data_IF_584302385193
#
_entry.id   IF_584302385193
#
_cell.length_a   1.000
_cell.length_b   1.000
_cell.length_c   1.000
_cell.angle_alpha   90.00
_cell.angle_beta   90.00
_cell.angle_gamma   90.00
#
_symmetry.space_group_name_H-M   'P 1'
#
loop_
_entity.id
_entity.type
_entity.pdbx_description
1 polymer ?
#
# COMPACT_ATOMS: atom_id res chain seq x y z
N UNK A 1 14.18 11.25 -10.32
CA UNK A 1 13.19 10.91 -9.43
C UNK A 1 12.43 9.43 -9.78
N UNK A 2 12.55 8.44 -9.33
CA UNK A 2 11.78 7.40 -10.32
C UNK A 2 10.82 6.88 -8.99
N UNK A 3 9.84 6.76 -9.70
CA UNK A 3 8.53 6.52 -8.96
C UNK A 3 8.34 4.69 -8.90
N UNK A 4 8.42 3.98 -7.76
CA UNK A 4 8.26 2.77 -7.79
C UNK A 4 6.39 2.21 -7.60
N UNK A 5 5.79 1.88 -8.49
CA UNK A 5 4.33 1.52 -8.77
C UNK A 5 4.22 0.33 -8.13
N UNK A 6 3.37 0.38 -7.33
CA UNK A 6 2.80 -1.46 -6.82
C UNK A 6 1.54 -1.52 -6.89
N UNK A 7 1.09 -2.46 -7.82
CA UNK A 7 -0.41 -2.27 -8.68
C UNK A 7 -0.63 -3.30 -7.23
N UNK A 8 -2.15 -3.64 -6.62
CA UNK A 8 -2.52 -4.34 -5.86
C UNK A 8 -3.68 -4.59 -6.14
N UNK A 9 -4.37 -5.91 -6.56
CA UNK A 9 -5.30 -6.67 -6.93
C UNK A 9 -6.05 -6.64 -5.96
N UNK A 10 -7.39 -5.70 -6.00
CA UNK A 10 -8.48 -5.61 -5.35
C UNK A 10 -9.77 -6.39 -5.92
N UNK A 11 -10.38 -7.39 -5.38
CA UNK A 11 -10.57 -8.44 -5.85
C UNK A 11 -12.45 -8.35 -5.13
N UNK A 12 -12.77 -7.74 -3.85
CA UNK A 12 -13.57 -6.81 -3.11
C UNK A 12 -13.85 -5.46 -2.70
N UNK A 13 -14.96 -5.58 -2.66
CA UNK A 13 -15.18 -3.85 -1.51
C UNK A 13 -14.74 -3.85 -0.21
N UNK A 14 -14.76 -5.07 0.50
CA UNK A 14 -13.80 -5.36 1.73
C UNK A 14 -12.15 -4.90 1.73
N UNK A 15 -11.60 -5.17 0.47
CA UNK A 15 -10.17 -4.86 0.32
C UNK A 15 -10.24 -4.14 0.00
N UNK A 16 -11.03 -3.18 -1.02
CA UNK A 16 -10.68 -1.30 -1.29
C UNK A 16 -10.80 -1.13 -0.07
N UNK A 17 -12.02 -1.03 0.76
CA UNK A 17 -12.13 -0.61 2.27
C UNK A 17 -10.93 -0.39 3.14
N UNK A 18 -10.04 -1.93 3.14
CA UNK A 18 -9.07 -2.47 3.92
C UNK A 18 -7.76 -1.61 3.22
N UNK A 19 -7.33 -1.52 2.29
CA UNK A 19 -6.63 -0.55 1.49
C UNK A 19 -6.35 1.10 2.36
N UNK A 20 -7.60 1.77 2.51
CA UNK A 20 -7.16 2.55 2.92
C UNK A 20 -6.54 2.87 4.57
N UNK A 21 -7.22 1.83 5.33
CA UNK A 21 -6.62 1.83 6.98
C UNK A 21 -5.32 1.12 6.66
N UNK A 22 -4.92 0.02 5.78
CA UNK A 22 -3.45 -0.69 5.57
C UNK A 22 -2.15 0.19 5.16
N UNK A 23 -2.71 1.43 4.18
CA UNK A 23 -1.64 2.61 4.05
C UNK A 23 -1.67 3.53 5.30
N UNK A 24 -2.57 4.08 6.20
CA UNK A 24 -2.31 4.91 7.18
C UNK A 24 -1.42 4.02 8.03
N UNK A 25 -2.04 2.87 8.52
CA UNK A 25 -1.13 1.93 9.19
C UNK A 25 0.37 2.03 8.82
N UNK A 26 0.37 1.58 7.80
CA UNK A 26 2.06 1.33 6.81
C UNK A 26 3.20 3.08 7.14
N UNK A 27 2.46 3.83 6.55
CA UNK A 27 2.61 5.26 7.26
C UNK A 27 3.28 5.33 8.59
N UNK A 28 2.10 5.15 9.78
CA UNK A 28 2.29 4.84 11.35
C UNK A 28 3.26 4.02 11.60
N UNK A 29 3.52 2.49 11.38
CA UNK A 29 4.49 1.73 11.54
C UNK A 29 5.71 2.82 10.62
N UNK A 30 6.10 3.06 9.57
CA UNK A 30 7.12 3.83 8.85
C UNK A 30 7.92 4.54 9.92
N UNK A 31 6.72 5.80 10.02
CA UNK A 31 7.30 7.08 11.02
C UNK A 31 7.68 6.58 12.39
N UNK A 32 7.73 5.36 13.21
CA UNK A 32 7.50 4.63 14.54
C UNK A 32 9.06 4.35 14.10
N UNK A 33 9.55 3.62 13.08
CA UNK A 33 10.83 3.11 12.56
C UNK A 33 11.96 4.31 12.18
N UNK A 34 11.07 5.43 11.42
CA UNK A 34 11.81 6.43 11.00
C UNK A 34 12.30 7.52 12.03
N UNK A 35 11.90 7.48 13.24
CA UNK A 35 12.47 7.93 14.50
C UNK A 35 14.12 7.54 14.46
N UNK A 36 14.53 6.56 14.19
CA UNK A 36 15.60 6.35 13.87
C UNK A 36 16.54 6.67 12.46
N UNK A 37 15.52 6.43 11.08
CA UNK A 37 16.01 6.94 10.00
C UNK A 37 15.93 8.19 9.11
N UNK A 38 15.47 9.33 10.01
CA UNK A 38 15.41 10.65 9.72
C UNK A 38 14.54 10.80 7.92
N UNK A 39 14.03 9.80 7.81
CA UNK A 39 12.16 9.84 6.54
C UNK A 39 11.43 8.94 6.90
N UNK A 40 10.49 9.20 6.41
CA UNK A 40 9.73 8.46 6.52
C UNK A 40 8.56 8.07 4.81
N UNK A 41 8.07 7.24 4.30
CA UNK A 41 8.06 7.28 3.16
C UNK A 41 6.41 7.78 2.59
N UNK A 42 6.60 8.88 1.69
CA UNK A 42 5.45 9.66 0.51
C UNK A 42 4.87 8.18 -0.14
N UNK A 43 3.62 8.07 0.09
CA UNK A 43 3.00 7.08 -0.70
C UNK A 43 1.68 8.12 -1.46
N UNK A 44 1.76 7.74 -2.60
CA UNK A 44 0.20 8.11 -3.54
C UNK A 44 -0.57 6.97 -4.34
N UNK A 45 -1.72 7.22 -3.43
CA UNK A 45 -2.51 6.12 -4.18
C UNK A 45 -3.65 6.55 -5.28
N UNK A 46 -3.04 5.60 -6.25
CA UNK A 46 -3.85 6.30 -7.79
C UNK A 46 -4.95 5.03 -8.12
N UNK A 47 -6.37 5.70 -7.99
CA UNK A 47 -7.61 5.23 -8.54
C UNK A 47 -7.52 4.45 -10.17
N UNK A 48 -7.37 3.99 -10.61
CA UNK A 48 -7.47 3.74 -12.35
C UNK A 48 -8.61 3.08 -12.73
N UNK A 49 -9.40 2.83 -14.21
CA UNK A 49 -10.04 2.00 -14.73
C UNK A 49 -8.97 1.00 -15.50
N UNK A 50 -9.07 -0.08 -15.25
CA UNK A 50 -8.32 -0.99 -15.59
C UNK A 50 -8.73 -1.97 -17.02
N UNK A 51 -7.91 -2.63 -18.11
CA UNK A 51 -8.30 -2.84 -19.41
C UNK A 51 -9.39 -4.14 -19.32
N UNK A 52 -9.43 -4.51 -18.04
CA UNK A 52 -10.41 -5.38 -17.61
C UNK A 52 -11.74 -4.98 -17.15
N UNK A 53 -12.02 -3.23 -17.29
CA UNK A 53 -13.32 -2.52 -17.17
C UNK A 53 -13.34 -2.38 -15.14
N UNK A 54 -12.69 -2.89 -14.91
CA UNK A 54 -12.30 -2.86 -13.08
C UNK A 54 -11.90 -1.71 -12.54
N UNK A 55 -11.94 -1.05 -11.45
CA UNK A 55 -11.47 -0.19 -10.52
C UNK A 55 -10.64 -0.83 -10.10
N UNK A 56 -9.12 -0.15 -10.46
CA UNK A 56 -8.35 -0.75 -9.74
C UNK A 56 -7.38 0.38 -8.74
N UNK A 57 -6.13 0.06 -8.15
CA UNK A 57 -5.51 0.66 -7.24
C UNK A 57 -4.14 0.54 -7.27
N UNK A 58 -3.30 1.90 -7.84
CA UNK A 58 -1.76 1.68 -7.57
C UNK A 58 -1.36 2.22 -6.66
N UNK A 59 -0.07 1.89 -5.60
CA UNK A 59 0.36 2.71 -5.00
C UNK A 59 1.76 3.07 -5.74
N UNK A 60 2.05 4.39 -5.16
CA UNK A 60 3.40 4.85 -5.85
C UNK A 60 4.41 5.10 -4.65
N UNK A 61 5.49 5.27 -4.80
CA UNK A 61 6.14 5.20 -3.39
C UNK A 61 7.47 5.92 -4.26
N UNK A 62 8.21 6.67 -3.85
CA UNK A 62 9.40 7.29 -3.80
C UNK A 62 10.60 6.76 -4.22
N UNK A 63 10.56 5.71 -3.05
CA UNK A 63 12.04 4.83 -2.91
C UNK A 63 11.33 3.19 -3.27
N UNK A 64 12.20 2.04 -3.86
CA UNK A 64 11.96 0.59 -3.75
C UNK A 64 12.09 0.12 -2.34
N UNK A 65 12.60 -0.18 -1.83
CA UNK A 65 12.64 -0.30 -0.22
C UNK A 65 11.21 0.00 0.41
N UNK A 66 10.73 1.31 0.54
CA UNK A 66 9.37 1.48 0.98
C UNK A 66 8.01 0.90 -0.12
N UNK A 67 8.35 0.32 -1.56
CA UNK A 67 7.49 -0.01 -2.15
C UNK A 67 7.31 -1.64 -1.49
N UNK A 68 8.68 -2.81 -1.44
CA UNK A 68 8.94 -3.72 -0.64
C UNK A 68 8.49 -4.12 0.16
N UNK A 69 8.58 -3.03 1.16
CA UNK A 69 7.91 -3.37 2.49
C UNK A 69 6.62 -3.27 2.39
N UNK A 70 5.91 -2.28 2.09
CA UNK A 70 4.84 -2.24 1.89
C UNK A 70 4.03 -3.59 1.20
N UNK A 71 4.32 -4.29 0.10
CA UNK A 71 3.95 -5.55 -0.70
C UNK A 71 4.05 -6.63 0.40
N UNK A 72 4.92 -6.62 1.65
CA UNK A 72 4.69 -7.49 2.38
C UNK A 72 3.65 -7.43 3.74
N UNK A 73 4.05 -5.77 3.88
CA UNK A 73 2.38 -5.67 4.92
C UNK A 73 1.30 -5.75 4.38
N UNK A 74 0.89 -5.34 3.21
CA UNK A 74 -0.46 -5.61 2.34
C UNK A 74 -0.43 -7.53 2.68
N UNK A 75 0.10 -8.31 2.50
CA UNK A 75 -0.20 -9.18 1.84
C UNK A 75 -0.72 -10.09 3.67
N UNK A 76 -0.07 -9.74 4.38
CA UNK A 76 -0.02 -9.87 6.41
C UNK A 76 -1.54 -9.23 6.85
N UNK A 77 -1.47 -7.81 6.35
CA UNK A 77 -2.78 -7.58 6.38
C UNK A 77 -4.06 -8.34 6.10
N UNK A 78 -4.02 -8.80 4.86
CA UNK A 78 -4.88 -9.54 4.01
C UNK A 78 -4.93 -10.74 5.30
N UNK A 79 -4.46 -11.24 5.12
CA UNK A 79 -4.13 -12.84 6.20
C UNK A 79 -4.76 -12.31 7.46
N UNK A 80 -4.41 -10.98 8.03
CA UNK A 80 -5.13 -11.20 9.45
C UNK A 80 -6.67 -10.55 9.35
N UNK A 81 -7.24 -9.90 8.06
CA UNK A 81 -8.53 -9.31 7.86
C UNK A 81 -9.35 -10.78 7.44
N UNK A 82 -8.70 -11.70 6.82
CA UNK A 82 -9.57 -12.99 6.02
C UNK A 82 -9.94 -14.29 7.75
N UNK A 83 -9.36 -13.87 8.32
CA UNK A 83 -9.22 -14.84 9.89
C UNK A 83 -10.48 -13.94 10.59
N UNK A 84 -11.06 -13.10 10.37
CA UNK A 84 -12.00 -12.68 11.63
C UNK A 84 -13.11 -12.35 10.90
#
# INVERSE_FOLDING_TARGET
>A
MTDFVVTVSLTSAEEVALLATVVDAFIGQAIGRSRQVAEAPDVMVQTEFNSSGEVSKKLIFQDRSWASDFVDFWEREKLQAAQT
#
